data_IF_865675007303
#
_entry.id   IF_865675007303
#
_cell.length_a   1.000
_cell.length_b   1.000
_cell.length_c   1.000
_cell.angle_alpha   90.00
_cell.angle_beta   90.00
_cell.angle_gamma   90.00
#
_symmetry.space_group_name_H-M   'P 1'
#
loop_
_entity.id
_entity.type
_entity.pdbx_description
1 polymer ?
#
# COMPACT_ATOMS: atom_id res chain seq x y z
N UNK A 1 46.78 -7.11 -35.12
CA UNK A 1 45.31 -7.26 -35.01
C UNK A 1 44.75 -8.42 -34.11
N UNK A 2 46.14 -9.10 -33.38
CA UNK A 2 45.27 -10.31 -32.16
C UNK A 2 44.61 -9.06 -30.74
N UNK A 3 45.78 -7.88 -31.07
CA UNK A 3 45.19 -7.56 -29.44
C UNK A 3 44.58 -6.67 -29.03
N UNK A 4 43.63 -6.27 -30.52
CA UNK A 4 42.57 -4.59 -29.89
C UNK A 4 41.29 -5.61 -29.94
N UNK A 5 41.22 -7.25 -30.69
CA UNK A 5 40.31 -8.09 -30.01
C UNK A 5 39.91 -8.29 -28.39
N UNK A 6 41.25 -8.60 -27.79
CA UNK A 6 40.74 -9.07 -26.80
C UNK A 6 41.06 -7.81 -25.75
N UNK A 7 41.16 -6.64 -25.92
CA UNK A 7 40.82 -5.31 -25.11
C UNK A 7 39.39 -5.18 -25.28
N UNK A 8 38.74 -5.07 -26.78
CA UNK A 8 37.15 -4.90 -26.58
C UNK A 8 36.57 -6.16 -26.07
N UNK A 9 37.09 -7.55 -25.60
CA UNK A 9 36.42 -8.19 -25.17
C UNK A 9 36.27 -8.03 -23.67
N UNK A 10 37.68 -7.61 -23.08
CA UNK A 10 37.57 -7.59 -21.65
C UNK A 10 37.09 -6.22 -21.31
N UNK A 11 36.83 -5.06 -22.18
CA UNK A 11 35.85 -3.91 -21.42
C UNK A 11 34.35 -4.64 -21.51
N UNK A 12 34.19 -5.17 -22.60
CA UNK A 12 32.53 -5.92 -22.52
C UNK A 12 32.12 -6.78 -21.48
N UNK A 13 33.34 -7.64 -21.12
CA UNK A 13 32.84 -8.22 -19.44
C UNK A 13 33.03 -7.80 -18.59
N UNK A 14 34.03 -6.26 -18.30
CA UNK A 14 33.72 -5.32 -17.05
C UNK A 14 32.07 -4.78 -17.01
N UNK A 15 31.29 -4.52 -18.33
CA UNK A 15 30.37 -3.42 -18.49
C UNK A 15 29.32 -4.72 -17.78
N UNK A 16 29.49 -5.77 -18.14
CA UNK A 16 28.35 -7.09 -17.95
C UNK A 16 28.64 -7.71 -16.60
N UNK A 17 29.52 -7.35 -15.39
CA UNK A 17 29.95 -7.52 -14.35
C UNK A 17 29.44 -6.30 -13.24
N UNK A 18 28.78 -5.40 -13.95
CA UNK A 18 28.88 -3.91 -13.19
C UNK A 18 27.08 -3.58 -13.11
N UNK A 19 26.47 -4.24 -13.25
CA UNK A 19 24.72 -4.47 -13.74
C UNK A 19 24.51 -5.44 -12.35
N UNK A 20 24.74 -5.28 -11.08
CA UNK A 20 24.18 -5.58 -9.65
C UNK A 20 22.43 -5.29 -10.11
N UNK A 21 21.90 -5.95 -10.54
CA UNK A 21 20.40 -5.48 -10.05
C UNK A 21 20.09 -5.71 -8.90
N UNK A 22 20.50 -4.24 -8.19
CA UNK A 22 19.83 -4.16 -7.23
C UNK A 22 18.45 -4.06 -7.16
N UNK A 23 17.61 -5.38 -6.67
CA UNK A 23 16.03 -5.75 -6.81
C UNK A 23 15.59 -4.26 -5.91
N UNK A 24 15.29 -4.00 -6.97
CA UNK A 24 14.77 -2.27 -6.42
C UNK A 24 13.90 -2.22 -5.60
N UNK A 25 13.53 -2.08 -4.45
CA UNK A 25 12.89 -1.43 -3.27
C UNK A 25 11.69 -0.97 -4.15
N UNK A 26 10.21 -1.73 -4.06
CA UNK A 26 9.02 -1.21 -4.62
C UNK A 26 9.31 0.63 -5.20
N UNK A 27 8.53 0.32 -6.09
CA UNK A 27 8.29 1.40 -6.70
C UNK A 27 6.89 1.86 -7.75
N UNK A 28 6.50 2.88 -8.09
CA UNK A 28 5.71 2.89 -9.10
C UNK A 28 5.67 2.05 -10.00
N UNK A 29 6.75 2.06 -10.54
CA UNK A 29 7.27 1.01 -12.12
C UNK A 29 7.50 -0.38 -11.86
N UNK A 30 7.76 -0.67 -10.24
CA UNK A 30 7.28 -2.16 -9.94
C UNK A 30 7.36 -2.44 -8.59
N UNK A 31 5.79 -1.72 -8.64
CA UNK A 31 4.69 -2.33 -7.32
C UNK A 31 4.88 -3.92 -6.55
N UNK A 32 4.75 -3.75 -5.44
CA UNK A 32 4.37 -5.32 -4.85
C UNK A 32 3.17 -5.77 -5.39
N UNK A 33 2.29 -4.62 -4.89
CA UNK A 33 0.69 -4.68 -5.07
C UNK A 33 0.21 -3.96 -6.38
N UNK A 34 -0.24 -5.01 -7.32
CA UNK A 34 -0.93 -4.47 -8.58
C UNK A 34 -2.49 -4.83 -8.67
N UNK A 35 -3.31 -3.81 -9.02
CA UNK A 35 -5.32 -4.43 -9.53
C UNK A 35 -5.15 -4.10 -11.00
N UNK A 36 -5.96 -5.15 -11.24
CA UNK A 36 -6.66 -4.97 -12.53
C UNK A 36 -7.87 -3.99 -12.79
N UNK A 37 -7.42 -3.30 -13.25
CA UNK A 37 -8.78 -1.82 -13.79
C UNK A 37 -10.23 -2.67 -13.31
N UNK A 38 -10.81 -2.64 -11.87
CA UNK A 38 -11.95 -2.70 -12.00
C UNK A 38 -13.06 -1.77 -12.47
N UNK A 39 -14.10 -1.69 -13.50
CA UNK A 39 -14.69 -0.88 -14.15
C UNK A 39 -15.78 -0.59 -13.03
N UNK A 40 -16.23 -1.23 -12.19
CA UNK A 40 -17.27 -1.67 -11.23
C UNK A 40 -17.19 -0.31 -9.27
N UNK A 41 -16.17 0.11 -9.70
CA UNK A 41 -15.25 0.57 -8.39
C UNK A 41 -15.60 1.89 -8.87
N UNK A 42 -15.64 3.02 -7.37
CA UNK A 42 -15.75 4.43 -7.42
C UNK A 42 -14.40 5.15 -7.44
N UNK A 43 -13.85 5.56 -8.80
CA UNK A 43 -12.53 6.34 -8.85
C UNK A 43 -11.72 6.94 -7.93
N UNK A 44 -12.70 7.18 -6.80
CA UNK A 44 -12.03 7.67 -5.33
C UNK A 44 -11.56 6.58 -4.57
N UNK A 45 -11.89 5.39 -4.67
CA UNK A 45 -11.53 3.89 -3.86
C UNK A 45 -10.69 3.49 -4.59
N UNK A 46 -10.82 3.43 -5.83
CA UNK A 46 -10.41 2.25 -7.28
C UNK A 46 -8.74 2.27 -6.94
N UNK A 47 -8.21 1.04 -6.74
CA UNK A 47 -6.58 1.23 -6.55
C UNK A 47 -5.88 0.85 -7.78
N UNK A 48 -5.14 1.37 -8.19
CA UNK A 48 -4.01 1.04 -9.14
C UNK A 48 -2.65 -0.06 -8.83
N UNK A 49 -2.38 0.52 -7.80
CA UNK A 49 -1.14 -0.37 -6.73
C UNK A 49 -0.60 0.17 -5.63
N UNK A 50 0.20 -0.53 -5.14
CA UNK A 50 0.09 0.09 -4.12
C UNK A 50 2.28 -1.03 -3.76
N UNK A 51 3.10 -0.17 -3.05
CA UNK A 51 4.39 -0.43 -2.80
C UNK A 51 4.96 -0.17 -1.48
N UNK A 52 6.15 -0.48 -1.46
CA UNK A 52 7.26 -0.25 0.13
C UNK A 52 8.18 0.08 -0.62
N UNK A 53 8.77 0.82 0.20
CA UNK A 53 10.33 1.52 0.22
C UNK A 53 10.62 1.83 1.22
N UNK A 54 11.87 1.98 1.09
CA UNK A 54 12.77 2.73 2.03
C UNK A 54 13.84 3.44 1.92
N UNK A 55 14.45 4.36 2.48
CA UNK A 55 15.49 5.93 2.09
C UNK A 55 16.68 5.38 2.88
N UNK A 56 17.91 5.68 2.33
CA UNK A 56 19.40 4.91 2.91
C UNK A 56 19.61 5.78 3.75
N UNK A 57 18.71 7.57 3.73
CA UNK A 57 19.13 8.27 5.08
C UNK A 57 18.58 8.54 5.93
N UNK A 58 17.09 8.19 5.69
CA UNK A 58 16.58 6.99 6.52
C UNK A 58 16.23 6.07 6.93
N UNK A 59 16.87 5.24 7.50
CA UNK A 59 16.91 4.09 7.74
C UNK A 59 16.10 3.15 8.82
N UNK A 60 15.96 4.01 9.61
CA UNK A 60 14.73 3.99 10.57
C UNK A 60 13.08 4.07 10.58
N UNK A 61 12.89 4.15 8.82
CA UNK A 61 11.89 4.17 8.83
C UNK A 61 11.61 3.39 7.46
N UNK A 62 10.14 2.55 7.57
CA UNK A 62 9.51 1.63 6.19
C UNK A 62 8.32 2.64 5.36
N UNK A 63 8.18 3.27 4.37
CA UNK A 63 7.23 3.78 3.72
C UNK A 63 6.34 2.80 3.22
N UNK A 64 5.20 3.63 2.93
CA UNK A 64 4.16 2.65 2.38
C UNK A 64 3.37 3.36 1.39
N UNK A 65 3.73 3.18 0.37
CA UNK A 65 2.52 3.94 -0.85
C UNK A 65 1.14 3.26 -1.48
N UNK A 66 0.16 4.09 -1.43
CA UNK A 66 -0.59 3.73 -2.58
C UNK A 66 -1.55 4.74 -3.54
N UNK A 67 -1.57 4.17 -4.77
CA UNK A 67 -1.83 4.65 -6.38
C UNK A 67 -3.44 4.50 -6.19
N UNK A 68 -3.89 5.55 -6.45
CA UNK A 68 -5.69 5.40 -6.75
C UNK A 68 -5.93 5.99 -7.84
N UNK A 69 -6.96 5.66 -8.60
CA UNK A 69 -6.87 6.46 -9.82
C UNK A 69 -7.94 7.84 -9.89
N UNK A 70 -7.99 8.12 -8.61
CA UNK A 70 -8.23 9.45 -8.18
C UNK A 70 -8.54 9.45 -6.67
N UNK A 71 -7.84 10.77 -5.75
CA UNK A 71 -7.96 10.96 -4.39
C UNK A 71 -8.97 11.96 -3.73
N UNK A 72 -9.95 11.65 -3.67
CA UNK A 72 -11.10 12.83 -3.00
C UNK A 72 -11.12 12.87 -1.70
N UNK A 73 -10.44 13.88 -1.22
CA UNK A 73 -10.40 14.32 -0.02
C UNK A 73 -11.58 14.61 0.85
N UNK A 74 -12.81 15.29 -0.31
CA UNK A 74 -13.72 15.95 -0.03
C UNK A 74 -15.06 14.45 0.33
N UNK A 75 -14.86 13.34 0.22
CA UNK A 75 -15.60 12.24 0.67
C UNK A 75 -15.09 12.15 1.63
N UNK A 76 -15.77 12.24 2.81
CA UNK A 76 -16.01 11.73 4.19
C UNK A 76 -15.78 10.29 4.19
N UNK A 77 -15.08 9.75 5.48
CA UNK A 77 -15.31 8.45 5.44
C UNK A 77 -14.49 6.89 4.77
N UNK A 78 -13.25 7.93 4.18
CA UNK A 78 -12.61 6.90 3.42
C UNK A 78 -11.86 6.04 4.83
N UNK A 79 -11.15 4.62 4.46
CA UNK A 79 -10.61 4.17 4.77
C UNK A 79 -9.15 3.38 3.60
N UNK A 80 -7.93 3.82 3.38
CA UNK A 80 -7.18 4.35 1.87
C UNK A 80 -5.86 3.24 3.08
N UNK A 81 -6.03 1.98 2.37
CA UNK A 81 -4.34 1.29 3.21
C UNK A 81 -4.16 0.26 2.36
N UNK A 82 -2.02 0.34 2.53
CA UNK A 82 -1.47 -0.86 2.30
C UNK A 82 -1.55 -1.48 3.93
N UNK A 83 -1.34 -2.79 3.59
CA UNK A 83 -1.42 -4.26 4.85
C UNK A 83 -0.39 -5.18 4.07
N UNK A 84 0.03 -5.94 5.13
CA UNK A 84 0.84 -6.54 5.34
C UNK A 84 1.15 -7.76 6.61
N UNK A 85 1.76 -8.87 6.43
CA UNK A 85 1.92 -9.33 7.92
C UNK A 85 3.29 -9.04 8.16
N UNK A 86 4.03 -9.13 9.43
CA UNK A 86 5.11 -9.40 9.73
C UNK A 86 5.29 -9.98 10.80
N UNK A 87 6.07 -11.20 10.82
CA UNK A 87 6.20 -12.27 11.96
C UNK A 87 4.73 -12.91 12.47
N UNK A 88 4.02 -12.92 11.72
CA UNK A 88 2.63 -13.26 11.47
C UNK A 88 1.52 -12.66 12.09
N UNK A 89 2.19 -11.08 12.59
CA UNK A 89 0.99 -10.11 13.20
C UNK A 89 0.81 -9.36 12.08
N UNK A 90 -0.87 -9.55 11.62
CA UNK A 90 -1.32 -8.23 10.69
C UNK A 90 -0.98 -6.91 10.98
N UNK A 91 -0.58 -6.25 10.04
CA UNK A 91 -0.05 -4.62 9.80
C UNK A 91 -0.76 -4.11 8.80
N UNK A 92 -1.41 -2.74 9.12
CA UNK A 92 -1.59 -1.87 8.11
C UNK A 92 -1.59 -0.39 8.17
N UNK A 93 -0.90 0.29 7.48
CA UNK A 93 -0.68 2.05 7.50
C UNK A 93 -1.60 2.45 6.13
N UNK A 94 -2.27 3.88 6.59
CA UNK A 94 -2.89 4.35 5.41
C UNK A 94 -2.77 5.42 5.67
N UNK A 95 -4.04 6.10 4.99
CA UNK A 95 -5.16 7.59 4.86
C UNK A 95 -5.90 7.16 5.54
N UNK A 96 -6.86 8.10 6.76
CA UNK A 96 -8.25 8.18 7.19
C UNK A 96 -8.75 9.27 6.99
N UNK A 97 -9.93 9.27 6.04
CA UNK A 97 -10.71 10.75 6.28
C UNK A 97 -11.95 10.54 7.33
N UNK A 98 -12.23 11.21 8.61
CA UNK A 98 -13.40 11.46 9.59
C UNK A 98 -14.48 11.82 8.82
N UNK A 99 -15.29 12.46 9.74
CA UNK A 99 -16.96 13.06 9.11
C UNK A 99 -16.80 14.63 8.78
N UNK A 100 -15.52 15.54 9.49
CA UNK A 100 -15.41 16.48 8.96
C UNK A 100 -14.32 17.71 8.37
N UNK A 101 -14.08 16.50 7.23
CA UNK A 101 -12.92 17.16 6.82
C UNK A 101 -11.60 16.35 7.05
N UNK A 102 -11.63 16.11 8.57
CA UNK A 102 -10.55 15.49 9.51
C UNK A 102 -9.81 14.57 8.40
N UNK A 103 -8.41 14.48 7.92
CA UNK A 103 -8.15 13.50 7.89
C UNK A 103 -6.42 13.57 8.91
N UNK A 104 -6.09 11.73 8.63
CA UNK A 104 -4.95 11.63 9.27
C UNK A 104 -4.00 10.17 8.71
N UNK A 105 -2.73 9.91 9.02
CA UNK A 105 -2.50 9.05 8.60
C UNK A 105 -2.30 8.35 10.19
N UNK A 106 -2.30 6.55 9.86
CA UNK A 106 -1.85 5.88 11.26
C UNK A 106 -1.26 4.62 10.49
N UNK A 107 -0.83 3.97 11.30
CA UNK A 107 -0.40 2.38 11.51
C UNK A 107 -0.95 1.86 12.62
N UNK A 108 -1.50 0.22 12.44
CA UNK A 108 -2.07 -0.53 12.89
C UNK A 108 -2.00 -1.61 13.00
N UNK A 109 -1.64 -2.57 14.14
CA UNK A 109 -1.36 -3.74 14.10
C UNK A 109 -1.69 -4.96 15.44
N UNK A 110 -2.04 -6.39 14.36
CA UNK A 110 -2.94 -7.15 15.78
C UNK A 110 -4.17 -7.52 15.38
N UNK A 111 -4.13 -8.85 16.25
CA UNK A 111 -5.75 -9.55 15.17
C UNK A 111 -6.91 -8.50 15.75
N UNK A 112 -7.77 -7.79 14.82
CA UNK A 112 -9.38 -7.54 14.60
C UNK A 112 -9.97 -8.20 14.68
N UNK A 113 -11.11 -8.67 15.53
CA UNK A 113 -12.88 -8.86 14.27
C UNK A 113 -13.08 -7.38 13.63
N UNK A 114 -12.61 -8.11 12.19
CA UNK A 114 -13.07 -7.33 10.98
C UNK A 114 -12.49 -6.40 10.35
N UNK A 115 -12.57 -5.68 10.19
CA UNK A 115 -11.39 -4.56 9.41
C UNK A 115 -10.74 -3.09 10.64
N UNK A 116 -10.86 -3.97 11.66
CA UNK A 116 -10.27 -3.20 12.80
C UNK A 116 -8.98 -4.06 13.50
N UNK A 117 -7.84 -3.40 13.64
CA UNK A 117 -6.66 -3.60 14.06
C UNK A 117 -6.96 -3.24 15.48
N UNK A 118 -6.98 -3.98 16.78
CA UNK A 118 -7.81 -3.43 18.00
C UNK A 118 -6.20 -3.33 18.77
N UNK A 119 -5.35 -4.09 18.87
CA UNK A 119 -4.22 -3.94 19.87
C UNK A 119 -2.93 -2.74 19.66
N UNK A 120 -2.85 -2.12 18.80
CA UNK A 120 -1.66 -0.98 18.35
C UNK A 120 -2.49 -0.13 17.20
N UNK A 121 -2.52 1.37 17.62
CA UNK A 121 -3.05 2.22 16.87
C UNK A 121 -2.72 3.47 17.11
N UNK A 122 -1.39 4.20 16.60
CA UNK A 122 -0.37 5.22 16.20
C UNK A 122 -0.65 5.93 14.92
N UNK A 123 -0.76 7.27 15.49
CA UNK A 123 -0.69 7.96 14.30
C UNK A 123 0.65 8.28 13.89
N UNK A 124 0.71 8.54 12.61
CA UNK A 124 2.51 8.73 11.51
C UNK A 124 2.40 9.53 11.10
N UNK A 125 3.48 10.02 10.30
CA UNK A 125 3.35 11.18 9.05
C UNK A 125 2.95 10.45 7.92
N UNK A 126 2.65 11.16 7.15
CA UNK A 126 2.62 10.85 5.55
C UNK A 126 1.77 12.36 4.49
N UNK A 127 2.05 12.27 3.68
CA UNK A 127 1.59 12.59 2.61
C UNK A 127 0.84 12.14 1.64
N UNK A 128 -0.17 12.95 0.97
CA UNK A 128 -0.84 12.54 -0.34
C UNK A 128 -0.72 14.00 -1.53
N UNK A 129 -1.19 13.24 -2.99
CA UNK A 129 -1.03 14.05 -3.87
C UNK A 129 -2.08 14.19 -4.59
N UNK A 130 -3.32 14.63 -4.42
CA UNK A 130 -4.38 14.76 -5.42
C UNK A 130 -4.48 14.82 -6.74
N UNK A 131 -3.27 15.38 -7.26
CA UNK A 131 -2.93 15.18 -9.05
C UNK A 131 -2.26 13.77 -9.66
N UNK A 132 -1.48 13.14 -8.40
CA UNK A 132 -1.03 12.09 -8.62
C UNK A 132 -2.08 11.00 -8.46
N UNK A 133 -2.33 10.79 -7.85
CA UNK A 133 -3.47 9.80 -6.52
C UNK A 133 -2.51 9.38 -5.87
N UNK A 134 -1.29 9.41 -5.47
CA UNK A 134 -0.61 8.82 -4.65
C UNK A 134 -0.59 9.22 -3.13
N UNK A 135 -0.88 8.20 -2.29
CA UNK A 135 -0.50 8.56 -1.00
C UNK A 135 0.24 7.84 0.14
N UNK A 136 1.39 8.45 0.65
CA UNK A 136 2.45 8.28 1.11
C UNK A 136 2.15 8.07 3.09
N UNK A 137 2.94 7.24 3.27
CA UNK A 137 2.85 7.12 4.81
C UNK A 137 4.22 6.62 4.96
N UNK A 138 4.86 7.01 6.14
CA UNK A 138 6.10 7.47 7.19
C UNK A 138 6.26 6.28 8.49
N UNK A 139 6.19 5.31 7.92
CA UNK A 139 5.94 4.41 9.37
C UNK A 139 7.46 4.43 10.10
N UNK A 140 7.41 4.75 11.08
CA UNK A 140 8.63 4.44 12.40
C UNK A 140 8.82 2.89 12.68
N UNK A 141 10.01 2.13 12.43
CA UNK A 141 10.30 0.92 12.34
C UNK A 141 9.93 0.07 13.57
N UNK A 142 10.40 1.28 14.79
CA UNK A 142 10.23 0.37 16.12
C UNK A 142 8.43 0.14 16.44
N UNK A 143 7.84 0.61 15.83
CA UNK A 143 5.95 0.51 15.71
C UNK A 143 5.98 -0.77 15.06
N UNK A 144 6.77 -1.41 14.37
CA UNK A 144 6.64 -2.85 13.76
C UNK A 144 7.81 -4.07 14.50
N UNK A 145 8.11 -3.57 15.35
CA UNK A 145 8.98 -3.88 15.91
C UNK A 145 10.67 -4.72 15.54
N UNK A 146 10.84 -3.03 15.24
CA UNK A 146 12.17 -3.41 14.46
C UNK A 146 12.91 -4.23 13.30
N UNK A 147 11.69 -4.03 12.42
CA UNK A 147 12.64 -5.36 11.29
C UNK A 147 13.69 -4.68 10.91
N UNK A 148 14.92 -5.63 10.63
CA UNK A 148 15.83 -5.81 10.23
C UNK A 148 16.32 -5.87 8.83
N UNK A 149 17.42 -5.54 8.50
CA UNK A 149 17.42 -5.82 6.97
C UNK A 149 17.85 -7.53 6.60
N UNK A 150 16.66 -7.78 5.53
CA UNK A 150 16.66 -9.11 5.07
C UNK A 150 15.65 -9.83 5.90
N UNK A 151 15.03 -9.54 6.92
CA UNK A 151 13.44 -9.60 7.12
C UNK A 151 12.60 -9.36 5.81
N UNK A 152 11.42 -10.28 5.87
CA UNK A 152 10.28 -10.12 5.04
C UNK A 152 9.26 -9.77 5.12
N UNK A 153 8.28 -8.68 4.81
CA UNK A 153 6.57 -8.66 4.97
C UNK A 153 6.32 -9.21 4.03
N UNK A 154 5.07 -9.87 4.77
CA UNK A 154 4.32 -10.73 3.69
C UNK A 154 2.76 -10.95 3.54
N UNK A 155 2.03 -11.34 2.45
CA UNK A 155 0.55 -11.22 2.31
C UNK A 155 0.44 -9.84 2.56
N UNK A 156 0.84 -9.31 1.93
CA UNK A 156 1.22 -7.92 1.17
C UNK A 156 -0.13 -7.81 0.09
N UNK A 157 -1.10 -6.47 0.40
CA UNK A 157 -2.38 -6.09 -0.03
C UNK A 157 -2.99 -4.96 -0.09
N UNK A 158 -3.84 -4.20 -0.93
CA UNK A 158 -4.02 -3.00 -0.43
C UNK A 158 -5.92 -3.06 -0.53
N UNK A 159 -6.60 -1.67 0.51
CA UNK A 159 -7.61 -1.95 0.30
C UNK A 159 -7.87 -0.16 0.52
N UNK A 160 -9.12 0.14 -0.58
CA UNK A 160 -10.15 1.03 -0.22
C UNK A 160 -11.54 0.89 0.06
N UNK A 161 -11.97 1.85 1.22
CA UNK A 161 -13.54 1.94 1.17
C UNK A 161 -13.75 2.69 2.23
N UNK A 162 -15.22 3.06 2.07
CA UNK A 162 -16.22 4.09 2.43
C UNK A 162 -16.99 3.31 3.33
N UNK A 163 -16.64 4.20 4.87
CA UNK A 163 -17.77 3.84 5.58
C UNK A 163 -19.37 4.95 5.59
N UNK A 164 -20.05 3.81 5.76
CA UNK A 164 -21.51 4.51 6.25
C UNK A 164 -22.01 4.06 7.65
N UNK A 165 -21.70 5.35 8.51
CA UNK A 165 -21.85 5.26 9.89
C UNK A 165 -23.22 5.29 10.27
N UNK A 166 -24.38 5.84 9.62
CA UNK A 166 -25.25 6.29 9.61
C UNK A 166 -26.26 4.18 9.99
N UNK A 167 -25.72 3.98 8.04
CA UNK A 167 -26.41 2.58 7.97
C UNK A 167 -26.43 1.71 8.92
N UNK A 168 -24.99 1.36 9.49
CA UNK A 168 -24.37 0.85 10.79
C UNK A 168 -24.91 0.55 11.84
N UNK A 169 -25.19 1.77 12.21
CA UNK A 169 -25.93 2.20 13.45
C UNK A 169 -27.09 1.73 13.42
N UNK A 170 -27.86 1.90 12.45
CA UNK A 170 -29.24 0.96 12.42
C UNK A 170 -29.66 -0.70 12.14
N UNK A 171 -28.10 -0.93 12.21
CA UNK A 171 -28.08 -2.28 12.42
C UNK A 171 -27.63 -3.64 11.00
N UNK A 172 -27.96 -2.78 10.12
CA UNK A 172 -27.85 -3.25 8.41
C UNK A 172 -26.30 -3.98 8.57
N UNK A 173 -26.39 -5.07 7.78
CA UNK A 173 -25.25 -5.68 7.49
C UNK A 173 -24.20 -4.64 6.51
N UNK A 174 -23.10 -5.03 6.38
CA UNK A 174 -22.31 -4.34 5.61
C UNK A 174 -22.33 -4.68 4.06
N UNK A 175 -22.57 -5.89 3.82
CA UNK A 175 -22.82 -6.81 2.51
C UNK A 175 -24.02 -5.79 2.29
N UNK A 176 -25.47 -5.88 2.58
CA UNK A 176 -26.63 -5.37 2.53
C UNK A 176 -26.31 -3.79 2.32
N UNK A 177 -25.97 -3.19 2.58
CA UNK A 177 -25.52 -1.54 2.42
C UNK A 177 -24.64 -1.56 1.01
N UNK A 178 -23.57 -2.55 0.69
CA UNK A 178 -22.41 -2.33 -0.01
C UNK A 178 -23.41 -2.56 -1.81
N UNK A 179 -24.76 -3.41 -1.64
CA UNK A 179 -25.33 -4.50 -2.50
C UNK A 179 -26.48 -3.14 -2.87
N UNK A 180 -26.70 -2.55 -1.76
CA UNK A 180 -27.99 -1.51 -2.16
C UNK A 180 -27.21 -0.41 -2.59
N UNK A 181 -25.97 0.39 -1.96
CA UNK A 181 -25.05 1.15 -2.76
C UNK A 181 -24.64 0.85 -4.61
N UNK A 182 -24.00 -0.38 -4.40
CA UNK A 182 -24.16 -1.36 -6.08
C UNK A 182 -25.37 -1.02 -6.88
N UNK A 183 -26.62 -1.42 -6.45
CA UNK A 183 -27.76 -1.78 -7.05
C UNK A 183 -28.28 -0.06 -7.52
N UNK A 184 -27.90 0.93 -7.02
CA UNK A 184 -28.38 2.30 -7.32
C UNK A 184 -27.22 3.03 -7.78
N UNK A 185 -25.89 2.74 -7.93
CA UNK A 185 -24.60 3.39 -8.71
C UNK A 185 -24.46 2.98 -9.63
N UNK A 186 -24.74 1.57 -9.22
CA UNK A 186 -23.45 0.51 -10.38
C UNK A 186 -22.44 0.39 -9.83
N UNK A 187 -21.80 1.18 -8.79
CA UNK A 187 -20.33 0.95 -8.26
C UNK A 187 -20.11 0.49 -7.10
N UNK A 188 -19.40 -0.03 -6.80
CA UNK A 188 -18.80 -0.64 -5.53
C UNK A 188 -18.21 0.68 -4.89
N UNK A 189 -18.39 0.57 -3.29
CA UNK A 189 -17.70 1.64 -2.55
C UNK A 189 -16.80 0.86 -1.59
N UNK A 190 -15.92 -0.41 -2.01
CA UNK A 190 -14.76 -1.24 -2.02
C UNK A 190 -14.34 -1.61 -2.63
N UNK A 191 -12.78 -1.54 -2.89
CA UNK A 191 -11.71 -2.13 -3.51
C UNK A 191 -10.55 -2.85 -2.48
N UNK A 192 -10.17 -4.05 -3.22
CA UNK A 192 -9.26 -4.29 -2.63
C UNK A 192 -7.82 -5.09 -4.01
N UNK A 193 -6.68 -5.12 -4.17
CA UNK A 193 -5.86 -5.29 -4.50
C UNK A 193 -4.58 -6.31 -3.42
N UNK A 194 -3.89 -7.22 -4.25
CA UNK A 194 -4.82 -7.80 -5.93
C UNK A 194 -6.02 -8.30 -5.40
N UNK A 195 -6.90 -8.37 -6.40
CA UNK A 195 -8.00 -9.39 -6.52
C UNK A 195 -8.09 -10.21 -5.89
N UNK A 196 -7.28 -11.26 -6.43
CA UNK A 196 -6.94 -12.60 -6.05
C UNK A 196 -5.45 -12.66 -5.40
N UNK A 197 -5.74 -13.82 -3.96
CA UNK A 197 -4.37 -13.39 -3.48
C UNK A 197 -3.55 -12.68 -2.51
N UNK A 198 -2.48 -12.70 -2.75
CA UNK A 198 -1.71 -11.45 -2.46
C UNK A 198 -0.46 -11.12 -3.18
N UNK A 199 0.02 -9.78 -2.89
CA UNK A 199 0.93 -9.13 -3.60
C UNK A 199 2.34 -9.54 -3.40
N UNK A 200 3.71 -9.21 -4.18
CA UNK A 200 4.60 -10.06 -3.65
C UNK A 200 4.98 -9.50 -2.23
N UNK A 201 6.28 -10.53 -1.93
CA UNK A 201 6.71 -10.38 -0.65
C UNK A 201 7.63 -9.44 -0.92
N UNK A 202 7.69 -8.11 0.23
CA UNK A 202 8.69 -7.25 0.14
C UNK A 202 10.00 -7.44 1.03
N UNK A 203 11.06 -7.08 1.14
CA UNK A 203 12.60 -7.51 1.94
C UNK A 203 13.07 -5.89 2.04
N UNK A 204 13.13 -6.06 3.73
CA UNK A 204 13.62 -4.86 4.55
C UNK A 204 15.44 -4.81 3.79
N UNK A 205 15.19 -3.60 3.17
CA UNK A 205 17.10 -3.36 2.48
C UNK A 205 17.91 -2.30 3.66
N UNK A 206 17.45 -2.05 4.98
CA UNK A 206 18.48 -0.76 5.68
C UNK A 206 18.14 -1.51 6.91
#
# INVERSE_FOLDING_TARGET
MKRKIVSTFLIMLMISVGFSISVSAGSEENPEITDEPEDDVQDYLDIISAWFFEKEEEPDYLYTALKLNNVDITKTKQHLLVKWDYNGVPCAAGLFLGYDEDWWFSYQAGYGHGFWFQEHYEQVEGEFDEETGIIICKIPKNLINDPAKGDVLTNTRASAFQRFGFLGSLGFDRWFIQSLIYLITGKSVFDHAPNEDYGRDYEIQY
#
